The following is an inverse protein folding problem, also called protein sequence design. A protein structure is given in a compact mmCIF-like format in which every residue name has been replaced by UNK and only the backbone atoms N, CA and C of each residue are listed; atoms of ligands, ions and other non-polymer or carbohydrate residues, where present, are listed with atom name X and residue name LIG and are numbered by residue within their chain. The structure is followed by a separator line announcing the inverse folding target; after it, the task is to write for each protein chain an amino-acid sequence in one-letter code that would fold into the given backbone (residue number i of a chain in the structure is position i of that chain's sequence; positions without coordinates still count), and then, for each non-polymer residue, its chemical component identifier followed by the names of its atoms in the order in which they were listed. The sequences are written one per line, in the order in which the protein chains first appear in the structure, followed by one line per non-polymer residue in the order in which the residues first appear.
data_IF_907827939636
#
_entry.id   IF_907827939636
#
_cell.length_a   1.000
_cell.length_b   1.000
_cell.length_c   1.000
_cell.angle_alpha   90.00
_cell.angle_beta   90.00
_cell.angle_gamma   90.00
#
_symmetry.space_group_name_H-M   'P 1'
#
loop_
_entity.id
_entity.type
_entity.pdbx_description
1 polymer ?
#
# COMPACT_ATOMS: atom_id res chain seq x y z
N UNK A 1 -12.73 31.07 65.49
CA UNK A 1 -12.81 30.13 63.98
C UNK A 1 -11.64 30.36 63.25
N UNK A 2 -11.55 29.15 62.99
CA UNK A 2 -10.57 28.46 61.78
C UNK A 2 -10.91 27.74 60.56
N UNK A 3 -10.90 28.34 59.61
CA UNK A 3 -11.40 27.64 58.33
C UNK A 3 -9.99 26.82 57.81
N UNK A 4 -10.04 25.49 57.48
CA UNK A 4 -9.15 24.47 56.99
C UNK A 4 -9.62 25.00 55.80
N UNK A 5 -9.44 24.84 55.00
CA UNK A 5 -8.76 24.98 53.14
C UNK A 5 -8.49 23.47 52.82
N UNK A 6 -9.47 22.70 52.64
CA UNK A 6 -8.84 21.14 52.20
C UNK A 6 -8.45 21.41 50.64
N UNK A 7 -7.09 21.30 50.17
CA UNK A 7 -6.63 21.51 48.76
C UNK A 7 -7.00 20.07 48.37
N UNK A 8 -7.77 19.66 46.73
CA UNK A 8 -7.79 18.71 46.42
C UNK A 8 -6.52 18.60 45.34
N UNK A 9 -5.93 18.07 45.90
CA UNK A 9 -4.53 17.74 44.78
C UNK A 9 -5.19 16.69 43.65
N UNK A 10 -5.71 17.20 42.73
CA UNK A 10 -6.10 16.26 41.27
C UNK A 10 -4.74 15.22 41.46
N UNK A 11 -4.58 14.24 41.51
CA UNK A 11 -3.34 13.22 41.09
C UNK A 11 -4.12 13.14 39.45
N UNK A 12 -3.81 13.67 38.41
CA UNK A 12 -3.12 13.27 37.06
C UNK A 12 -2.36 12.19 37.04
N UNK A 13 -2.92 10.97 37.05
CA UNK A 13 -1.80 10.00 36.64
C UNK A 13 -1.28 10.17 34.99
N UNK A 14 -1.03 10.37 35.16
CA UNK A 14 -0.09 10.61 33.88
C UNK A 14 0.05 8.98 32.98
N UNK A 15 -0.67 8.40 32.18
CA UNK A 15 -0.77 7.40 31.23
C UNK A 15 0.97 7.75 30.51
N UNK A 16 2.06 6.74 31.45
CA UNK A 16 3.14 6.48 31.39
C UNK A 16 3.20 5.81 29.52
N UNK A 17 2.55 6.57 28.16
CA UNK A 17 2.92 6.06 27.11
C UNK A 17 4.16 5.83 26.67
N UNK A 18 5.00 5.09 26.08
CA UNK A 18 5.94 5.12 25.21
C UNK A 18 6.33 6.17 24.35
N UNK A 19 7.16 7.02 24.45
CA UNK A 19 7.69 7.56 23.95
C UNK A 19 7.72 7.06 21.80
N UNK A 20 6.97 8.04 21.16
CA UNK A 20 7.21 7.54 19.68
C UNK A 20 8.77 7.31 19.52
N UNK A 21 8.39 6.16 18.24
CA UNK A 21 10.30 6.47 17.63
C UNK A 21 10.21 7.33 16.86
N UNK A 22 11.80 7.72 17.47
CA UNK A 22 12.52 8.83 17.28
C UNK A 22 13.73 8.08 15.35
N UNK A 23 13.88 6.96 15.14
CA UNK A 23 14.18 6.43 14.29
C UNK A 23 13.75 4.97 13.46
N UNK A 24 13.03 5.38 12.63
CA UNK A 24 12.60 4.51 11.88
C UNK A 24 13.18 3.81 10.78
N UNK A 25 13.32 2.57 10.46
CA UNK A 25 13.42 1.99 9.22
C UNK A 25 12.47 1.29 8.80
N UNK A 26 12.72 1.71 7.34
CA UNK A 26 11.37 1.05 6.72
C UNK A 26 11.67 -0.17 5.76
N UNK A 27 11.26 -0.74 5.27
CA UNK A 27 11.54 -2.15 4.54
C UNK A 27 10.54 -2.46 3.14
N UNK A 28 9.58 -1.34 3.58
CA UNK A 28 8.07 -1.65 3.04
C UNK A 28 8.09 -0.17 2.25
N UNK A 29 8.11 0.23 0.65
CA UNK A 29 7.79 1.44 0.02
C UNK A 29 6.36 1.91 0.43
N UNK A 30 4.97 0.82 0.64
CA UNK A 30 4.16 1.21 1.10
C UNK A 30 3.68 1.97 2.04
N UNK A 31 4.60 1.47 3.54
CA UNK A 31 4.50 1.89 4.83
C UNK A 31 5.34 3.22 4.91
N UNK A 32 6.63 3.10 3.92
CA UNK A 32 7.59 4.36 3.88
C UNK A 32 6.00 5.18 3.03
N UNK A 33 5.56 5.28 2.31
CA UNK A 33 4.55 6.40 1.96
C UNK A 33 3.15 6.53 2.61
N UNK A 34 2.76 5.79 3.11
CA UNK A 34 2.09 5.85 4.58
C UNK A 34 3.15 6.87 5.87
N UNK A 35 4.20 6.42 6.40
CA UNK A 35 4.77 7.45 7.43
C UNK A 35 4.72 8.85 6.59
N UNK A 36 5.02 8.86 5.60
CA UNK A 36 5.28 10.42 5.00
C UNK A 36 3.71 11.25 4.69
N UNK A 37 2.49 10.34 4.83
CA UNK A 37 1.23 10.95 5.11
C UNK A 37 0.38 11.33 6.20
N UNK A 38 1.50 10.57 7.33
CA UNK A 38 1.15 10.75 8.68
C UNK A 38 2.09 11.96 9.35
N UNK A 39 2.63 12.34 8.29
CA UNK A 39 3.92 13.58 8.81
C UNK A 39 4.85 12.86 9.57
N UNK A 40 5.54 11.81 9.77
CA UNK A 40 6.34 11.39 10.39
C UNK A 40 8.22 10.95 9.44
N UNK A 41 7.97 11.78 8.27
CA UNK A 41 8.79 11.68 7.56
C UNK A 41 10.52 12.06 8.76
N UNK A 42 10.73 13.03 9.12
CA UNK A 42 11.52 12.95 9.78
C UNK A 42 12.38 12.07 10.90
N UNK A 43 11.25 11.17 11.25
CA UNK A 43 11.84 10.03 11.98
C UNK A 43 12.45 8.75 10.80
N UNK A 44 12.61 9.03 9.31
CA UNK A 44 12.62 7.80 8.53
C UNK A 44 14.50 8.05 9.07
N UNK A 45 14.79 7.29 9.23
CA UNK A 45 16.42 6.73 8.79
C UNK A 45 17.36 5.91 7.93
N UNK A 46 16.23 4.87 7.58
CA UNK A 46 16.61 4.13 6.72
C UNK A 46 15.53 3.55 6.11
N UNK A 47 15.73 3.22 4.62
CA UNK A 47 14.72 2.85 3.94
C UNK A 47 15.64 1.60 2.83
N UNK A 48 15.10 1.00 1.62
CA UNK A 48 15.12 0.66 0.61
C UNK A 48 15.10 1.59 -0.52
N UNK A 49 16.30 1.44 -1.63
CA UNK A 49 16.22 1.91 -2.53
C UNK A 49 14.56 2.54 -3.29
N UNK A 50 13.57 1.80 -3.07
CA UNK A 50 12.70 1.49 -3.90
C UNK A 50 11.29 2.34 -3.01
N UNK A 51 12.03 3.33 -2.01
CA UNK A 51 10.86 3.74 -1.30
C UNK A 51 10.80 5.34 -1.53
N UNK A 52 9.28 5.47 -1.58
CA UNK A 52 9.16 6.98 -2.00
C UNK A 52 9.55 8.22 -1.71
N UNK A 53 11.25 8.49 -1.00
CA UNK A 53 11.76 9.44 -0.23
C UNK A 53 12.51 10.42 -1.33
N UNK A 54 12.20 12.00 -1.09
CA UNK A 54 12.78 13.09 -1.86
C UNK A 54 14.50 12.17 -2.04
N UNK A 55 14.93 12.66 -2.73
CA UNK A 55 16.57 12.30 -3.06
C UNK A 55 17.19 13.12 -2.09
N UNK A 56 17.06 14.48 -1.87
CA UNK A 56 17.28 15.21 -0.75
C UNK A 56 17.14 14.88 0.77
N UNK A 57 16.36 13.21 1.26
CA UNK A 57 16.05 13.10 2.32
C UNK A 57 17.34 12.59 2.94
N UNK A 58 17.74 12.74 4.15
CA UNK A 58 18.86 11.94 4.68
C UNK A 58 19.03 10.55 4.81
N UNK A 59 17.78 9.96 4.94
CA UNK A 59 17.75 8.36 5.24
C UNK A 59 18.60 7.53 4.17
N UNK A 60 19.13 6.60 4.76
CA UNK A 60 20.53 5.71 4.35
C UNK A 60 19.38 4.62 3.31
N UNK A 61 19.67 4.49 2.18
CA UNK A 61 18.80 3.95 1.19
C UNK A 61 19.14 2.36 0.62
N UNK A 62 19.78 1.46 1.86
CA UNK A 62 20.75 0.29 1.48
C UNK A 62 19.75 -0.78 1.85
N UNK A 63 18.99 -0.61 2.60
CA UNK A 63 17.76 -1.51 3.07
C UNK A 63 17.46 -2.33 1.88
N UNK A 64 17.56 -4.00 2.38
CA UNK A 64 16.93 -4.64 1.02
C UNK A 64 16.33 -5.86 2.11
N UNK A 65 14.68 -6.04 1.64
CA UNK A 65 13.29 -6.96 2.19
C UNK A 65 13.99 -8.33 1.93
N UNK A 66 14.71 -8.31 0.93
CA UNK A 66 15.21 -10.03 0.61
C UNK A 66 16.35 -10.27 0.71
N UNK A 67 17.27 -9.54 0.86
CA UNK A 67 18.72 -9.39 1.17
C UNK A 67 19.48 -8.51 2.33
N UNK A 68 18.56 -8.73 3.47
CA UNK A 68 18.36 -7.58 4.60
C UNK A 68 20.31 -7.94 4.83
N UNK A 69 21.05 -6.80 5.65
CA UNK A 69 22.47 -6.55 5.88
C UNK A 69 22.27 -5.62 7.65
N UNK A 70 22.36 -6.78 8.33
CA UNK A 70 21.97 -6.30 10.01
C UNK A 70 22.97 -5.20 10.27
N UNK A 71 24.20 -4.76 9.66
CA UNK A 71 25.05 -4.19 9.99
C UNK A 71 24.75 -2.46 9.62
N UNK A 72 24.19 -3.06 8.14
CA UNK A 72 24.04 -1.39 7.43
C UNK A 72 22.63 -0.82 8.72
N UNK A 73 21.59 -2.11 8.69
CA UNK A 73 20.52 -1.71 9.66
C UNK A 73 21.18 -0.97 11.18
N UNK A 74 22.18 -1.70 11.38
CA UNK A 74 22.33 -0.70 12.88
C UNK A 74 23.44 0.15 12.70
N UNK A 75 24.25 0.72 12.21
CA UNK A 75 24.43 1.58 11.57
C UNK A 75 23.80 3.18 11.53
N UNK A 76 22.49 2.57 10.77
CA UNK A 76 21.74 3.56 10.70
C UNK A 76 20.93 4.03 12.61
N UNK A 77 21.07 2.89 13.21
CA UNK A 77 20.70 3.12 14.77
C UNK A 77 19.20 3.18 14.62
N UNK A 78 18.20 2.32 14.22
CA UNK A 78 16.93 2.61 14.45
C UNK A 78 16.37 2.38 15.93
N UNK A 79 15.32 2.48 16.07
CA UNK A 79 14.19 1.97 17.24
C UNK A 79 13.62 1.17 16.93
N UNK A 80 12.87 1.56 15.77
CA UNK A 80 11.61 0.90 15.33
C UNK A 80 11.77 0.40 13.40
N UNK A 81 11.61 -0.82 13.46
CA UNK A 81 11.70 -1.38 12.51
C UNK A 81 10.68 -2.18 11.77
N UNK A 82 10.30 -1.42 10.58
CA UNK A 82 9.14 -1.77 9.92
C UNK A 82 9.28 -2.61 8.76
N UNK A 83 8.28 -3.98 8.35
CA UNK A 83 8.60 -4.86 7.67
C UNK A 83 7.31 -5.39 7.24
N UNK A 84 7.79 -5.85 5.80
CA UNK A 84 6.75 -6.46 4.41
C UNK A 84 6.33 -7.97 5.25
N UNK A 85 5.04 -8.49 5.00
CA UNK A 85 4.98 -9.73 5.75
C UNK A 85 5.90 -10.73 5.24
N UNK A 86 6.11 -10.95 3.40
CA UNK A 86 7.34 -11.28 2.91
C UNK A 86 8.71 -11.19 3.00
N UNK A 87 8.92 -10.15 3.85
CA UNK A 87 10.14 -10.17 5.21
C UNK A 87 10.83 -11.50 5.09
N UNK A 88 12.20 -12.13 4.87
CA UNK A 88 12.43 -13.12 5.83
C UNK A 88 12.33 -13.37 7.38
N UNK A 89 11.81 -14.65 7.95
CA UNK A 89 11.40 -14.51 9.09
C UNK A 89 12.78 -14.39 9.93
N UNK A 90 13.55 -15.21 9.41
CA UNK A 90 14.78 -15.20 10.20
C UNK A 90 15.94 -13.61 9.99
N UNK A 91 15.18 -12.84 9.58
CA UNK A 91 15.53 -11.46 9.65
C UNK A 91 14.88 -10.73 10.69
N UNK A 92 13.44 -10.88 11.20
CA UNK A 92 12.23 -10.42 11.78
C UNK A 92 12.95 -11.42 13.16
N UNK A 93 13.45 -12.15 13.33
CA UNK A 93 14.40 -12.75 14.47
C UNK A 93 15.64 -12.11 14.59
N UNK A 94 16.46 -12.09 13.91
CA UNK A 94 17.45 -11.22 13.98
C UNK A 94 17.64 -10.19 14.61
N UNK A 95 16.56 -9.25 14.44
CA UNK A 95 16.44 -7.38 14.57
C UNK A 95 16.00 -7.54 16.06
N UNK A 96 14.88 -8.35 16.40
CA UNK A 96 14.55 -8.61 17.84
C UNK A 96 15.43 -8.76 18.88
N UNK A 97 16.66 -9.87 18.34
CA UNK A 97 17.61 -10.48 19.00
C UNK A 97 18.74 -9.25 19.36
N UNK A 98 18.75 -8.39 18.28
CA UNK A 98 19.76 -6.70 18.55
C UNK A 98 18.84 -5.96 19.46
N UNK A 99 17.77 -6.54 19.95
CA UNK A 99 17.01 -5.02 20.55
C UNK A 99 16.34 -4.51 20.22
N UNK A 100 16.27 -4.35 18.79
CA UNK A 100 15.22 -3.25 18.07
C UNK A 100 13.63 -3.91 17.80
N UNK A 101 12.65 -3.27 18.36
CA UNK A 101 11.19 -2.80 18.00
C UNK A 101 10.78 -3.42 16.41
N UNK A 102 9.56 -4.27 16.58
CA UNK A 102 9.71 -4.99 14.69
C UNK A 102 7.89 -4.61 14.71
N UNK A 103 7.55 -4.25 13.57
CA UNK A 103 6.03 -3.68 13.32
C UNK A 103 6.41 -4.69 12.07
N UNK A 104 5.51 -5.99 11.71
CA UNK A 104 5.38 -7.01 10.39
C UNK A 104 4.13 -6.46 10.15
N UNK A 105 3.77 -5.82 8.74
CA UNK A 105 3.03 -5.53 7.73
C UNK A 105 2.11 -6.79 7.27
N UNK A 106 0.69 -7.15 7.36
CA UNK A 106 -0.25 -7.71 6.25
C UNK A 106 -0.38 -7.57 4.85
N UNK A 107 -0.33 -6.59 4.23
CA UNK A 107 -0.03 -6.24 3.18
C UNK A 107 -1.06 -7.17 2.07
N UNK A 108 -1.98 -8.23 2.19
CA UNK A 108 -2.13 -8.51 1.56
C UNK A 108 -3.92 -8.72 1.49
N UNK A 109 -4.51 -8.85 2.24
CA UNK A 109 -5.90 -9.07 2.45
C UNK A 109 -6.41 -7.69 1.94
N UNK A 110 -7.87 -7.42 1.39
CA UNK A 110 -8.62 -6.26 1.87
C UNK A 110 -8.34 -4.96 2.64
N UNK A 111 -8.58 -5.63 4.09
CA UNK A 111 -8.45 -4.91 5.05
C UNK A 111 -7.01 -4.48 5.84
N UNK A 112 -6.23 -5.51 4.66
CA UNK A 112 -4.54 -5.12 5.50
C UNK A 112 -3.95 -3.67 5.43
N UNK A 113 -4.56 -2.87 4.57
CA UNK A 113 -4.23 -1.45 3.97
C UNK A 113 -4.40 -0.56 5.43
N UNK A 114 -5.94 -0.78 5.94
CA UNK A 114 -6.53 0.43 6.73
C UNK A 114 -5.53 -0.34 8.43
N UNK A 115 -5.67 -1.67 8.19
CA UNK A 115 -4.64 -2.13 9.75
C UNK A 115 -3.42 -1.57 9.77
N UNK A 116 -2.80 -1.73 8.81
CA UNK A 116 -1.30 -1.37 8.74
C UNK A 116 -1.20 0.14 8.83
N UNK A 117 -2.35 1.00 8.19
CA UNK A 117 -2.25 2.29 8.75
C UNK A 117 -2.68 2.99 10.14
N UNK A 118 -3.48 2.09 10.74
CA UNK A 118 -4.20 2.38 12.25
C UNK A 118 -2.32 1.81 13.18
N UNK A 119 -1.99 0.77 12.74
CA UNK A 119 -0.74 0.28 13.83
C UNK A 119 0.36 1.34 13.48
N UNK A 120 0.90 1.89 12.35
CA UNK A 120 1.62 2.44 11.91
C UNK A 120 0.93 3.96 13.17
N UNK A 121 0.01 4.28 12.97
CA UNK A 121 -0.45 5.73 13.47
C UNK A 121 -0.57 5.71 15.11
N UNK A 122 -0.70 4.71 15.32
CA UNK A 122 -0.54 4.05 16.94
C UNK A 122 1.11 4.11 17.51
N UNK A 123 1.86 3.39 16.35
CA UNK A 123 3.48 3.31 16.69
C UNK A 123 4.20 4.87 16.24
N UNK A 124 3.20 5.46 15.75
CA UNK A 124 3.93 6.67 15.43
C UNK A 124 3.56 8.06 15.87
N UNK A 125 2.49 7.44 17.21
CA UNK A 125 1.63 8.33 18.13
C UNK A 125 0.76 9.67 17.08
N UNK A 126 0.48 9.49 16.00
CA UNK A 126 -0.36 9.77 14.74
C UNK A 126 -1.62 9.40 14.11
N UNK A 127 -2.37 9.16 15.55
CA UNK A 127 -3.50 8.72 15.34
C UNK A 127 -4.58 9.30 14.63
N UNK A 128 -4.79 10.52 14.72
CA UNK A 128 -5.90 11.44 14.35
C UNK A 128 -5.30 11.39 12.74
N UNK A 129 -3.98 11.61 12.28
CA UNK A 129 -3.80 11.17 10.60
C UNK A 129 -4.38 10.28 10.27
N UNK A 130 -3.76 8.94 11.18
CA UNK A 130 -4.26 7.52 10.70
C UNK A 130 -5.66 7.66 10.26
N UNK A 131 -6.55 8.13 11.35
CA UNK A 131 -8.06 8.51 11.30
C UNK A 131 -8.39 8.71 9.87
N UNK A 132 -7.91 10.09 9.73
CA UNK A 132 -8.31 10.99 8.34
C UNK A 132 -8.01 10.26 6.97
N UNK A 133 -6.81 9.90 7.53
CA UNK A 133 -6.47 8.78 6.12
C UNK A 133 -6.98 7.65 5.68
N UNK A 134 -7.40 6.93 6.60
CA UNK A 134 -8.39 6.01 6.98
C UNK A 134 -10.11 5.86 6.39
N UNK A 135 -10.60 6.99 6.79
CA UNK A 135 -12.26 7.67 6.50
C UNK A 135 -11.81 8.09 4.72
N UNK A 136 -10.30 8.07 4.37
CA UNK A 136 -10.37 8.25 3.00
C UNK A 136 -10.51 6.66 1.99
N UNK A 137 -9.68 5.57 2.77
CA UNK A 137 -9.69 4.06 2.29
C UNK A 137 -11.38 3.39 2.70
N UNK A 138 -11.82 3.50 3.65
CA UNK A 138 -13.13 3.32 3.93
C UNK A 138 -14.61 4.07 3.11
N UNK A 139 -13.67 5.26 2.27
CA UNK A 139 -15.49 5.54 1.31
C UNK A 139 -16.14 4.66 0.85
N UNK A 140 -17.61 5.03 1.07
CA UNK A 140 -18.63 3.68 0.22
C UNK A 140 -18.43 3.04 -1.37
N UNK A 141 -18.30 1.96 -1.49
CA UNK A 141 -18.29 1.69 -2.88
C UNK A 141 -19.44 2.53 -3.59
N UNK A 142 -18.87 2.90 -4.84
CA UNK A 142 -19.70 3.00 -5.73
C UNK A 142 -20.62 1.69 -6.51
N UNK A 143 -22.00 2.66 -6.66
CA UNK A 143 -22.66 1.14 -7.44
C UNK A 143 -22.33 0.83 -8.71
N UNK A 144 -21.72 0.08 -9.19
CA UNK A 144 -21.15 -0.14 -11.12
C UNK A 144 -21.09 -1.53 -10.93
N UNK A 145 -21.78 -2.75 -12.24
CA UNK A 145 -21.81 -3.59 -12.69
C UNK A 145 -20.38 -4.25 -13.10
N UNK A 146 -19.79 -3.26 -13.64
CA UNK A 146 -18.73 -3.67 -14.43
C UNK A 146 -17.02 -3.84 -13.92
N UNK A 147 -16.38 -4.60 -14.56
CA UNK A 147 -15.48 -5.60 -13.93
C UNK A 147 -14.16 -4.91 -14.81
N UNK A 148 -13.02 -4.75 -13.67
CA UNK A 148 -11.75 -4.57 -14.04
C UNK A 148 -11.13 -5.35 -13.59
N UNK A 149 -9.99 -6.19 -14.49
CA UNK A 149 -8.90 -6.26 -13.75
C UNK A 149 -7.49 -6.08 -14.19
N UNK A 150 -7.01 -6.01 -12.79
CA UNK A 150 -5.48 -5.01 -12.61
C UNK A 150 -4.82 -6.65 -13.06
N UNK A 151 -3.33 -6.04 -13.70
CA UNK A 151 -2.73 -6.88 -14.04
C UNK A 151 -1.12 -6.09 -13.80
N UNK A 152 -0.22 -6.79 -12.49
CA UNK A 152 1.13 -5.68 -12.13
C UNK A 152 2.04 -7.43 -12.06
N UNK A 153 3.24 -7.33 -12.74
CA UNK A 153 3.96 -7.62 -13.19
C UNK A 153 3.74 -9.37 -13.13
N UNK A 154 2.86 -10.02 -13.96
CA UNK A 154 2.34 -11.16 -14.34
C UNK A 154 1.53 -11.23 -13.21
N UNK A 155 1.08 -10.77 -12.36
CA UNK A 155 0.04 -11.15 -11.83
C UNK A 155 -1.36 -10.43 -11.57
N UNK A 156 -2.40 -11.18 -12.04
CA UNK A 156 -3.93 -10.49 -11.95
C UNK A 156 -3.91 -10.56 -10.52
N UNK A 157 -4.63 -9.01 -9.96
CA UNK A 157 -5.65 -8.95 -8.87
C UNK A 157 -7.02 -10.08 -8.63
N UNK A 158 -7.13 -10.22 -7.45
CA UNK A 158 -8.24 -10.97 -7.58
C UNK A 158 -8.61 -10.65 -6.18
N UNK A 159 -9.94 -11.22 -5.85
CA UNK A 159 -11.38 -10.32 -4.90
C UNK A 159 -10.67 -10.63 -3.32
N UNK A 160 -9.69 -10.84 -3.44
CA UNK A 160 -9.07 -11.01 -1.53
C UNK A 160 -8.35 -10.08 -1.93
N UNK A 161 -7.72 -9.21 -2.98
CA UNK A 161 -6.57 -8.20 -3.02
C UNK A 161 -6.61 -7.47 -2.65
N UNK A 162 -5.72 -6.88 -1.35
CA UNK A 162 -5.72 -4.97 -1.01
C UNK A 162 -5.90 -4.02 -1.86
N UNK A 163 -6.09 -4.45 -3.62
CA UNK A 163 -6.42 -3.40 -4.19
C UNK A 163 -8.40 -3.39 -4.18
N UNK A 164 -8.92 -4.11 -3.75
CA UNK A 164 -9.98 -4.52 -3.75
C UNK A 164 -11.19 -3.30 -3.37
N UNK A 165 -11.02 -2.90 -2.29
CA UNK A 165 -11.54 -1.54 -1.76
C UNK A 165 -11.47 -0.70 -2.68
N UNK A 166 -10.62 -0.15 -2.73
CA UNK A 166 -10.30 1.21 -4.18
C UNK A 166 -10.75 0.99 -5.70
N UNK A 167 -10.95 -0.48 -6.00
CA UNK A 167 -11.88 -1.12 -7.09
C UNK A 167 -13.52 -0.68 -6.77
N UNK A 168 -13.85 -1.16 -5.65
CA UNK A 168 -15.33 -1.27 -4.72
C UNK A 168 -15.62 0.24 -5.09
N UNK A 169 -14.92 1.24 -4.86
CA UNK A 169 -14.71 2.83 -4.39
C UNK A 169 -14.94 3.05 -5.55
N UNK A 170 -14.19 3.09 -6.52
CA UNK A 170 -13.87 3.62 -8.04
C UNK A 170 -15.39 2.47 -9.32
N UNK A 171 -16.27 1.79 -8.30
CA UNK A 171 -17.91 1.10 -8.77
C UNK A 171 -17.23 -0.20 -9.92
N UNK A 172 -16.02 -0.76 -9.63
CA UNK A 172 -15.35 -1.98 -10.20
C UNK A 172 -15.61 -3.10 -8.85
N UNK A 173 -15.27 -3.84 -9.91
CA UNK A 173 -15.15 -5.51 -8.94
C UNK A 173 -13.92 -6.03 -9.98
N UNK A 174 -13.69 -7.22 -9.64
CA UNK A 174 -12.38 -8.16 -10.10
C UNK A 174 -13.35 -9.14 -10.19
N UNK A 175 -13.05 -8.88 -11.91
CA UNK A 175 -13.60 -10.42 -12.30
C UNK A 175 -12.95 -11.81 -12.41
N UNK A 176 -12.37 -12.20 -11.51
CA UNK A 176 -11.91 -13.16 -11.08
C UNK A 176 -12.94 -13.42 -9.42
N UNK A 177 -12.86 -14.88 -9.25
CA UNK A 177 -13.77 -15.46 -8.29
C UNK A 177 -13.54 -15.63 -6.84
N UNK A 178 -11.85 -15.95 -7.23
CA UNK A 178 -10.98 -15.84 -5.69
C UNK A 178 -9.54 -15.65 -5.69
N UNK A 179 -8.52 -15.53 -4.72
CA UNK A 179 -7.39 -15.12 -4.61
C UNK A 179 -6.98 -13.90 -4.12
N UNK A 180 -5.81 -13.55 -4.01
CA UNK A 180 -5.39 -12.08 -3.33
C UNK A 180 -4.68 -11.95 -4.84
N UNK A 181 -3.25 -12.63 -5.24
CA UNK A 181 -2.92 -12.37 -6.32
C UNK A 181 -2.35 -13.82 -7.44
N UNK A 182 -2.88 -13.79 -8.54
CA UNK A 182 -3.21 -15.15 -9.08
C UNK A 182 -2.23 -14.61 -10.52
N UNK A 183 -1.06 -15.85 -10.50
CA UNK A 183 -0.45 -15.77 -11.67
C UNK A 183 -1.40 -15.76 -13.44
N UNK A 184 -0.22 -14.52 -13.71
CA UNK A 184 -1.26 -14.42 -15.35
C UNK A 184 -1.26 -15.34 -16.23
N UNK A 185 -2.31 -15.93 -16.54
CA UNK A 185 -2.97 -17.02 -17.25
C UNK A 185 -3.84 -16.86 -18.33
N UNK A 186 -3.70 -16.76 -19.60
CA UNK A 186 -4.27 -16.52 -20.58
C UNK A 186 -5.65 -17.25 -20.75
N UNK A 187 -6.08 -18.55 -20.14
CA UNK A 187 -7.21 -18.91 -20.13
C UNK A 187 -8.37 -18.00 -19.11
N UNK A 188 -7.66 -18.20 -17.87
CA UNK A 188 -8.61 -17.72 -16.69
C UNK A 188 -8.21 -15.99 -17.06
N UNK A 189 -7.49 -15.34 -17.89
CA UNK A 189 -8.49 -14.29 -17.95
C UNK A 189 -9.47 -14.22 -19.15
N UNK A 190 -9.30 -15.07 -19.91
CA UNK A 190 -10.85 -15.59 -21.24
C UNK A 190 -11.98 -15.90 -20.18
N UNK A 191 -11.87 -16.93 -19.37
CA UNK A 191 -12.79 -17.17 -18.66
C UNK A 191 -13.44 -16.43 -17.64
N UNK A 192 -12.44 -15.43 -17.10
CA UNK A 192 -12.89 -13.93 -16.13
C UNK A 192 -13.68 -13.01 -16.91
N UNK A 193 -13.66 -13.02 -18.48
CA UNK A 193 -14.69 -11.97 -19.30
C UNK A 193 -14.14 -10.25 -18.78
N UNK A 194 -13.30 -9.75 -18.21
CA UNK A 194 -13.70 -8.53 -17.99
C UNK A 194 -13.73 -7.23 -19.07
N UNK A 195 -14.34 -6.56 -18.54
CA UNK A 195 -14.98 -5.36 -19.26
C UNK A 195 -13.52 -4.38 -19.51
N UNK A 196 -12.79 -4.30 -18.88
CA UNK A 196 -11.57 -3.21 -19.08
C UNK A 196 -10.38 -3.97 -18.02
N UNK A 197 -9.06 -3.84 -18.75
CA UNK A 197 -7.66 -4.22 -18.23
C UNK A 197 -7.08 -3.30 -18.27
N UNK A 198 -6.35 -3.33 -16.43
CA UNK A 198 -5.51 -2.07 -15.97
C UNK A 198 -4.53 -2.99 -16.17
N UNK A 199 -3.08 -2.60 -16.68
CA UNK A 199 -1.88 -2.77 -16.88
C UNK A 199 -1.19 -2.04 -15.62
N UNK A 200 -0.20 -2.94 -14.46
CA UNK A 200 0.77 -1.57 -13.52
C UNK A 200 1.88 -1.97 -14.29
N UNK A 201 2.65 -1.22 -14.65
CA UNK A 201 4.37 -1.58 -15.24
C UNK A 201 4.97 -0.79 -13.59
N UNK A 202 5.75 -1.84 -13.35
CA UNK A 202 7.03 -1.27 -12.11
C UNK A 202 7.54 -0.21 -11.86
N UNK A 203 7.55 1.05 -12.38
CA UNK A 203 8.11 1.84 -12.44
C UNK A 203 7.85 2.89 -11.17
N UNK A 204 9.22 3.72 -10.85
CA UNK A 204 8.96 4.76 -9.79
C UNK A 204 8.14 5.62 -9.72
N UNK A 205 7.90 6.45 -10.90
CA UNK A 205 7.45 7.46 -11.52
C UNK A 205 5.68 7.02 -11.10
N UNK A 206 4.62 7.78 -10.52
CA UNK A 206 3.58 8.03 -11.21
C UNK A 206 2.95 8.49 -12.01
N UNK A 207 2.68 7.86 -13.28
CA UNK A 207 1.32 8.24 -14.63
C UNK A 207 -0.15 8.36 -14.26
N UNK A 208 -0.98 9.12 -15.23
CA UNK A 208 -2.17 8.72 -15.09
C UNK A 208 -2.75 7.44 -15.85
N UNK A 209 -3.63 6.89 -15.34
CA UNK A 209 -3.95 5.54 -16.20
C UNK A 209 -4.89 6.22 -17.58
N UNK A 210 -3.93 5.93 -18.42
CA UNK A 210 -4.68 6.06 -19.97
C UNK A 210 -4.30 4.70 -21.26
N UNK A 211 -5.35 5.15 -22.18
CA UNK A 211 -5.70 3.93 -22.99
C UNK A 211 -3.93 3.57 -23.59
N UNK A 212 -3.57 1.92 -23.35
CA UNK A 212 -1.99 1.63 -23.92
C UNK A 212 -2.43 0.97 -24.89
N UNK A 213 -1.97 1.36 -25.90
CA UNK A 213 -1.71 0.88 -27.78
C UNK A 213 -0.84 -0.17 -27.69
N UNK A 214 0.43 -0.26 -27.17
CA UNK A 214 0.73 -1.17 -26.95
C UNK A 214 1.09 -2.50 -26.21
N UNK A 215 -0.19 -2.32 -25.44
CA UNK A 215 -0.73 -3.48 -24.65
C UNK A 215 -1.99 -3.99 -25.10
N UNK A 216 -2.85 -2.97 -26.19
CA UNK A 216 -4.06 -3.20 -26.95
C UNK A 216 -2.98 -4.31 -27.88
N UNK A 217 -1.85 -3.99 -28.62
CA UNK A 217 -1.41 -4.64 -30.10
C UNK A 217 -0.65 -6.08 -29.48
N UNK A 218 -0.01 -5.98 -28.53
CA UNK A 218 0.09 -7.46 -27.61
C UNK A 218 -1.18 -8.02 -27.44
N UNK A 219 -2.02 -8.14 -26.96
CA UNK A 219 -3.26 -8.83 -26.58
C UNK A 219 -4.02 -9.15 -27.47
N UNK A 220 -4.08 -8.45 -28.94
CA UNK A 220 -4.74 -8.65 -30.32
C UNK A 220 -3.98 -9.88 -30.94
N UNK A 221 -2.69 -10.38 -30.74
CA UNK A 221 -1.46 -11.13 -30.94
C UNK A 221 -2.44 -12.42 -30.93
N UNK A 222 -2.62 -12.72 -29.40
CA UNK A 222 -3.10 -13.71 -28.43
C UNK A 222 -4.01 -14.54 -29.39
N UNK A 223 -3.92 -15.76 -29.77
CA UNK A 223 -5.35 -16.37 -30.05
C UNK A 223 -6.66 -16.54 -29.46
N UNK A 224 -6.54 -16.59 -28.52
CA UNK A 224 -7.58 -16.70 -27.25
C UNK A 224 -8.24 -15.70 -26.56
N UNK A 225 -6.91 -14.55 -26.51
CA UNK A 225 -7.61 -13.28 -25.68
C UNK A 225 -7.94 -12.42 -26.99
N UNK A 226 -7.53 -12.22 -27.98
CA UNK A 226 -8.13 -11.44 -28.81
C UNK A 226 -9.70 -11.10 -29.13
N UNK A 227 -10.48 -12.57 -28.75
CA UNK A 227 -11.72 -12.57 -28.80
C UNK A 227 -12.26 -11.68 -27.27
N UNK A 228 -11.79 -11.07 -26.65
CA UNK A 228 -11.96 -11.13 -25.46
C UNK A 228 -13.16 -9.54 -25.75
N UNK A 229 -14.22 -9.19 -25.11
CA UNK A 229 -14.93 -7.80 -25.76
C UNK A 229 -14.20 -6.81 -25.35
N UNK A 230 -13.20 -6.64 -23.84
CA UNK A 230 -12.06 -5.85 -23.83
C UNK A 230 -11.13 -5.17 -24.89
N UNK A 231 -10.67 -6.19 -25.24
CA UNK A 231 -9.55 -6.22 -25.94
C UNK A 231 -10.14 -5.70 -27.70
N UNK A 232 -11.58 -5.75 -28.12
CA UNK A 232 -12.20 -5.96 -29.52
C UNK A 232 -12.67 -4.17 -29.03
N UNK A 233 -13.50 -4.04 -28.15
CA UNK A 233 -13.62 -2.34 -27.75
C UNK A 233 -12.51 -1.28 -27.22
N UNK A 234 -10.91 -1.99 -27.27
CA UNK A 234 -9.92 -1.46 -26.60
C UNK A 234 -10.31 -0.40 -25.49
N UNK A 235 -10.56 -1.50 -24.15
CA UNK A 235 -10.67 -1.19 -23.19
C UNK A 235 -9.11 -1.74 -22.59
N UNK A 236 -8.13 -1.20 -22.90
CA UNK A 236 -7.21 -1.51 -22.01
C UNK A 236 -5.90 -0.22 -21.77
N UNK A 237 -6.03 -0.12 -20.44
CA UNK A 237 -4.78 0.62 -19.93
C UNK A 237 -3.94 -0.01 -19.51
N UNK A 238 -3.34 1.33 -19.03
CA UNK A 238 -2.05 1.41 -18.30
C UNK A 238 -1.53 2.53 -17.77
N UNK A 239 -0.83 2.06 -15.86
CA UNK A 239 -0.34 3.36 -15.60
C UNK A 239 1.21 2.94 -14.89
N UNK A 240 1.95 3.54 -13.96
CA UNK A 240 2.81 3.18 -13.29
C UNK A 240 3.01 3.00 -11.93
N UNK A 241 3.13 1.82 -11.47
CA UNK A 241 3.18 1.63 -9.97
C UNK A 241 3.48 2.84 -8.94
N UNK A 242 4.62 3.57 -9.04
CA UNK A 242 4.73 4.52 -8.89
C UNK A 242 4.51 4.00 -6.74
N UNK A 243 4.55 4.73 -5.92
CA UNK A 243 3.99 4.66 -4.36
C UNK A 243 2.55 4.40 -4.58
N UNK A 244 2.00 4.77 -5.40
CA UNK A 244 -0.10 4.76 -5.43
C UNK A 244 -0.48 3.57 -5.78
N UNK A 245 0.54 2.28 -6.19
CA UNK A 245 -0.55 1.49 -6.24
C UNK A 245 -0.34 -0.02 -5.10
N UNK A 246 1.17 0.33 -4.39
CA UNK A 246 1.81 0.03 -3.01
C UNK A 246 0.91 -0.17 -1.62
N UNK A 247 0.79 -1.51 -1.04
CA UNK A 247 0.00 -1.64 -0.26
C UNK A 247 0.42 -0.11 0.85
N UNK A 248 -0.83 1.00 1.17
CA UNK A 248 -0.55 1.79 2.01
C UNK A 248 -1.19 3.04 1.64
N UNK A 249 -1.10 4.08 2.33
CA UNK A 249 -2.04 5.40 2.26
C UNK A 249 -2.15 5.72 0.69
N UNK A 250 -0.89 5.45 -0.26
CA UNK A 250 -0.99 5.82 -1.91
C UNK A 250 -2.02 5.20 -2.59
N UNK A 251 -3.28 4.24 -2.24
CA UNK A 251 -4.42 3.95 -2.52
C UNK A 251 -5.47 4.75 -2.33
N UNK A 252 -5.42 5.37 -1.77
CA UNK A 252 -6.24 6.71 -2.07
C UNK A 252 -6.15 7.61 -3.28
N UNK A 253 -4.64 7.73 -3.85
CA UNK A 253 -4.43 8.20 -5.50
C UNK A 253 -5.33 7.06 -6.55
N UNK A 254 -4.47 6.04 -6.09
CA UNK A 254 -5.31 5.10 -7.15
C UNK A 254 -6.65 5.07 -6.80
N UNK A 255 -7.48 5.22 -5.73
CA UNK A 255 -8.88 5.28 -5.71
C UNK A 255 -9.41 6.29 -6.87
N UNK A 256 -8.89 7.66 -6.62
CA UNK A 256 -9.35 8.44 -7.41
C UNK A 256 -8.65 8.59 -8.83
N UNK A 257 -7.69 7.81 -9.68
CA UNK A 257 -7.50 7.32 -10.44
C UNK A 257 -8.53 6.53 -11.54
N UNK A 258 -8.61 5.63 -10.44
CA UNK A 258 -9.64 4.36 -10.75
C UNK A 258 -11.29 4.95 -10.92
N UNK A 259 -11.87 6.27 -10.04
CA UNK A 259 -12.79 6.90 -10.29
C UNK A 259 -13.00 7.72 -11.21
N UNK A 260 -11.77 8.36 -11.87
CA UNK A 260 -11.55 9.38 -13.13
C UNK A 260 -11.63 8.16 -14.62
N UNK A 261 -11.10 6.50 -14.03
CA UNK A 261 -11.42 6.16 -15.41
C UNK A 261 -12.48 5.46 -15.67
N UNK A 262 -13.24 4.94 -14.06
CA UNK A 262 -14.74 4.96 -14.47
C UNK A 262 -15.59 5.51 -14.97
N UNK A 263 -15.61 6.87 -15.05
CA UNK A 263 -16.44 8.29 -16.17
C UNK A 263 -16.04 7.62 -17.40
N UNK A 264 -14.82 7.62 -17.93
CA UNK A 264 -14.63 7.62 -19.40
C UNK A 264 -14.64 5.94 -20.22
N UNK A 265 -14.69 5.30 -19.56
CA UNK A 265 -15.02 3.64 -19.76
C UNK A 265 -16.89 3.81 -20.40
N UNK A 266 -16.90 2.98 -21.51
CA UNK A 266 -17.95 2.88 -22.15
C UNK A 266 -18.72 1.79 -22.09
#
# INVERSE_FOLDING_TARGET
MRWFWLGCFSYCAAVSGAEPPHRIASYSPGATQTLLDLGSSAQIVATTRWCPLPKTHPAVRTCDAFNPDLETLLQAKPDLVILPRLANPLWAERCTRAGLKIIILQTEGPDSVTRDLELLGEATHQQAAAKALRAQLDRPAASGPRTLLIVWDGMMAGPDAYTTPVLKQAGFKSPLQAGTWVKLDWELLVQAKPDAILWIDSKPENTPISPSQSRQKELSQIIVVKELKSVKTSQIYATTSGSHWLPGSGLILASEKLTELSKVLK
#
